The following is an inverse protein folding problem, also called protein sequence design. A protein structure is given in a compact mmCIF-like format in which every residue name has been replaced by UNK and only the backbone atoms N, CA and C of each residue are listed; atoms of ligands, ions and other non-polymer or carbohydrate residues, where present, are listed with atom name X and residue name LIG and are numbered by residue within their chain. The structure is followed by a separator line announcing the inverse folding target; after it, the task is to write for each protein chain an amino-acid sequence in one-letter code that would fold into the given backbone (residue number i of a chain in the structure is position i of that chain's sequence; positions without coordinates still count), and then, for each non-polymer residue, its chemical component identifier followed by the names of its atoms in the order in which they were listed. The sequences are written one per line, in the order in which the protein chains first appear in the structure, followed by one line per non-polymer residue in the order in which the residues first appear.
data_IF_626489517600
#
_entry.id   IF_626489517600
#
_cell.length_a   1.000
_cell.length_b   1.000
_cell.length_c   1.000
_cell.angle_alpha   90.00
_cell.angle_beta   90.00
_cell.angle_gamma   90.00
#
_symmetry.space_group_name_H-M   'P 1'
#
loop_
_entity.id
_entity.type
_entity.pdbx_description
1 polymer ?
#
# COMPACT_ATOMS: atom_id res chain seq x y z
N UNK A 1 -18.44 -1.82 6.22
CA UNK A 1 -16.88 -1.84 6.75
C UNK A 1 -17.25 -0.74 5.50
N UNK A 2 -16.94 0.68 5.91
CA UNK A 2 -17.45 1.66 5.33
C UNK A 2 -16.10 1.95 4.26
N UNK A 3 -15.93 2.23 2.73
CA UNK A 3 -14.99 2.61 1.60
C UNK A 3 -13.91 3.64 2.47
N UNK A 4 -13.99 3.98 3.29
CA UNK A 4 -13.37 5.64 3.62
C UNK A 4 -12.56 4.63 4.46
N UNK A 5 -12.83 3.85 5.66
CA UNK A 5 -12.04 3.00 6.16
C UNK A 5 -11.35 1.64 5.79
N UNK A 6 -11.74 1.22 4.67
CA UNK A 6 -11.09 0.20 4.33
C UNK A 6 -10.01 1.03 3.59
N UNK A 7 -10.02 1.67 2.68
CA UNK A 7 -8.63 3.09 2.33
C UNK A 7 -8.05 3.50 2.94
N UNK A 8 -8.43 3.79 3.80
CA UNK A 8 -7.14 3.89 5.51
C UNK A 8 -6.45 2.95 6.02
N UNK A 9 -7.11 1.82 6.28
CA UNK A 9 -6.19 0.57 6.70
C UNK A 9 -5.18 -0.31 5.36
N UNK A 10 -6.04 0.21 4.44
CA UNK A 10 -4.98 -0.39 2.94
C UNK A 10 -3.89 0.58 3.24
N UNK A 11 -3.64 1.80 3.18
CA UNK A 11 -2.82 2.95 3.46
C UNK A 11 -1.87 2.87 4.19
N UNK A 12 -2.52 2.76 5.54
CA UNK A 12 -1.57 2.28 6.61
C UNK A 12 -0.80 1.00 6.46
N UNK A 13 -1.53 -0.03 5.69
CA UNK A 13 -0.65 -1.15 5.53
C UNK A 13 0.67 -0.93 4.53
N UNK A 14 0.11 -0.34 3.33
CA UNK A 14 1.16 0.52 2.36
C UNK A 14 2.24 1.06 3.13
N UNK A 15 1.93 2.51 4.19
CA UNK A 15 3.19 2.82 4.58
C UNK A 15 3.72 1.79 6.00
N UNK A 16 3.32 0.89 6.56
CA UNK A 16 4.06 -0.05 7.02
C UNK A 16 5.29 -0.54 6.38
N UNK A 17 4.35 -1.57 5.45
CA UNK A 17 5.67 -1.88 4.17
C UNK A 17 6.28 -1.38 3.52
N UNK A 18 6.01 -0.25 2.66
CA UNK A 18 6.86 0.67 2.13
C UNK A 18 7.31 2.29 3.28
N UNK A 19 8.45 1.81 3.53
CA UNK A 19 8.69 2.66 4.85
C UNK A 19 9.41 4.30 4.07
N UNK A 20 9.66 3.89 2.99
CA UNK A 20 9.83 5.44 2.17
C UNK A 20 8.61 5.82 1.47
N UNK A 21 7.26 5.53 1.79
CA UNK A 21 6.04 5.84 1.06
C UNK A 21 5.59 7.24 1.68
N UNK A 22 5.36 7.88 0.99
CA UNK A 22 4.67 8.99 1.24
C UNK A 22 3.62 9.01 0.65
N UNK A 23 1.96 8.94 1.49
CA UNK A 23 0.69 8.48 1.07
C UNK A 23 -0.15 10.44 1.38
N UNK A 24 -0.95 10.45 0.08
CA UNK A 24 -2.11 11.61 0.47
C UNK A 24 -3.39 10.91 -0.10
N UNK A 25 -4.48 11.32 0.71
CA UNK A 25 -5.44 10.67 0.51
C UNK A 25 -6.91 11.90 0.28
N UNK A 26 -7.46 11.53 -0.36
CA UNK A 26 -8.69 12.94 -0.63
C UNK A 26 -10.12 12.10 -1.05
N UNK A 27 -11.37 12.44 -0.30
CA UNK A 27 -12.36 11.63 -1.22
C UNK A 27 -13.25 12.81 -2.17
N UNK A 28 -13.12 12.38 -3.55
CA UNK A 28 -14.30 13.42 -4.12
C UNK A 28 -15.35 13.15 -4.41
N UNK A 29 -16.56 13.62 -3.53
CA UNK A 29 -18.32 13.54 -3.21
C UNK A 29 -18.24 13.77 -4.67
N UNK A 30 -18.28 14.64 -5.71
CA UNK A 30 -18.58 15.34 -6.58
C UNK A 30 -18.66 13.63 -7.88
N UNK A 31 -17.64 13.09 -7.71
CA UNK A 31 -17.49 11.77 -8.89
C UNK A 31 -17.50 10.66 -8.39
N UNK A 32 -17.31 10.42 -7.02
CA UNK A 32 -17.61 9.51 -5.99
C UNK A 32 -16.04 8.69 -6.04
N UNK A 33 -15.04 9.46 -5.55
CA UNK A 33 -13.75 8.94 -6.09
C UNK A 33 -12.59 9.04 -5.05
N UNK A 34 -12.36 8.13 -5.00
CA UNK A 34 -11.39 7.59 -4.13
C UNK A 34 -9.84 8.02 -4.08
N UNK A 35 -8.80 9.33 -4.41
CA UNK A 35 -7.50 9.65 -4.80
C UNK A 35 -6.88 9.20 -3.69
N UNK A 36 -5.72 8.33 -4.10
CA UNK A 36 -4.79 7.79 -3.35
C UNK A 36 -3.35 8.87 -3.94
N UNK A 37 -2.58 9.28 -3.67
CA UNK A 37 -1.56 9.44 -4.01
C UNK A 37 0.22 8.96 -3.34
N UNK A 38 0.79 8.60 -4.18
CA UNK A 38 1.65 7.81 -3.35
C UNK A 38 3.12 8.77 -4.01
N UNK A 39 4.25 9.07 -3.77
CA UNK A 39 5.74 9.43 -3.29
C UNK A 39 6.65 8.95 -2.81
N UNK A 40 7.86 8.70 -2.69
CA UNK A 40 8.28 8.86 -4.44
C UNK A 40 7.55 8.56 -5.47
N UNK A 41 8.07 9.47 -6.59
CA UNK A 41 7.67 8.96 -8.24
C UNK A 41 8.20 6.95 -8.33
N UNK A 42 9.27 6.83 -7.77
CA UNK A 42 10.51 5.87 -7.67
C UNK A 42 9.70 4.55 -7.06
N UNK A 43 9.41 4.62 -6.28
CA UNK A 43 8.28 3.47 -5.55
C UNK A 43 6.68 3.07 -6.48
N UNK A 44 6.64 4.45 -6.71
CA UNK A 44 5.26 4.39 -8.01
C UNK A 44 5.66 3.00 -9.36
N UNK A 45 6.69 3.90 -9.96
CA UNK A 45 6.52 2.89 -11.27
C UNK A 45 7.96 1.81 -11.32
N UNK A 46 8.70 1.82 -10.06
CA UNK A 46 10.16 0.95 -10.47
C UNK A 46 9.68 -0.76 -9.24
N UNK A 47 8.50 -0.26 -8.50
CA UNK A 47 8.98 -1.48 -7.33
C UNK A 47 7.49 -2.50 -7.61
N UNK A 48 8.14 -3.64 -8.14
CA UNK A 48 6.33 -4.47 -8.24
C UNK A 48 6.17 -4.94 -7.29
N UNK A 49 6.82 -5.10 -6.03
CA UNK A 49 5.72 -5.16 -4.90
C UNK A 49 5.29 -4.46 -4.44
N UNK A 50 5.03 -3.46 -4.50
CA UNK A 50 4.12 -1.71 -4.91
C UNK A 50 2.92 -1.67 -5.56
N UNK A 51 3.50 -2.17 -6.82
CA UNK A 51 2.40 -2.80 -7.85
C UNK A 51 1.83 -3.97 -7.80
N UNK A 52 1.70 -4.67 -6.86
CA UNK A 52 0.90 -5.98 -6.67
C UNK A 52 -0.13 -5.62 -6.02
N UNK A 53 0.54 -4.61 -4.78
CA UNK A 53 -0.56 -4.99 -3.56
C UNK A 53 -1.20 -3.24 -3.54
N UNK A 54 -0.95 -2.58 -4.82
CA UNK A 54 -1.76 -1.67 -5.33
C UNK A 54 -3.10 -2.36 -6.30
N UNK A 55 -2.51 -3.47 -6.88
CA UNK A 55 -3.78 -4.33 -7.82
C UNK A 55 -4.84 -4.82 -6.69
N UNK A 56 -4.07 -5.38 -5.95
CA UNK A 56 -4.73 -6.30 -4.76
C UNK A 56 -5.74 -5.47 -4.06
N UNK A 57 -5.58 -3.65 -4.13
CA UNK A 57 -5.79 -3.12 -2.85
C UNK A 57 -7.47 -2.36 -4.13
N UNK A 58 -6.66 -2.52 -5.48
CA UNK A 58 -8.18 -1.58 -6.17
C UNK A 58 -8.95 -3.40 -6.64
N UNK A 59 -8.58 -3.79 -6.73
CA UNK A 59 -9.65 -5.36 -7.20
C UNK A 59 -10.16 -5.78 -5.68
N UNK A 60 -9.93 -5.88 -4.79
CA UNK A 60 -11.03 -5.56 -3.47
C UNK A 60 -11.52 -4.75 -3.15
N UNK A 61 -11.12 -3.37 -3.82
CA UNK A 61 -12.37 -2.29 -3.22
C UNK A 61 -13.12 -2.73 -4.42
N UNK A 62 -13.03 -2.77 -5.46
CA UNK A 62 -14.23 -2.97 -6.85
C UNK A 62 -15.26 -4.06 -6.54
N UNK A 63 -14.50 -5.41 -5.93
CA UNK A 63 -15.23 -6.21 -5.23
C UNK A 63 -16.16 -5.76 -4.21
N UNK A 64 -15.87 -5.03 -3.11
CA UNK A 64 -16.35 -4.61 -2.14
C UNK A 64 -17.42 -2.85 -2.26
N UNK A 65 -17.14 -2.08 -3.14
CA UNK A 65 -17.74 -1.34 -3.38
C UNK A 65 -17.73 -0.58 -5.02
N UNK A 66 -18.70 -1.33 -5.31
CA UNK A 66 -18.78 -1.28 -7.18
C UNK A 66 -19.22 0.12 -7.28
N UNK A 67 -19.72 1.03 -6.06
CA UNK A 67 -20.57 2.01 -6.74
C UNK A 67 -19.37 3.32 -6.47
N UNK A 68 -18.56 2.75 -6.33
CA UNK A 68 -17.71 4.39 -5.88
C UNK A 68 -16.07 3.88 -6.77
N UNK A 69 -15.02 4.69 -6.78
CA UNK A 69 -13.82 4.57 -8.00
C UNK A 69 -12.54 4.71 -6.97
N UNK A 70 -11.60 4.09 -6.88
CA UNK A 70 -10.30 4.24 -6.28
C UNK A 70 -9.40 4.18 -7.58
N UNK A 71 -8.62 5.63 -7.79
CA UNK A 71 -7.14 5.75 -8.43
C UNK A 71 -6.53 5.88 -7.84
N UNK A 72 -4.82 5.60 -8.10
CA UNK A 72 -3.88 5.90 -7.58
C UNK A 72 -2.92 6.89 -8.46
N UNK A 73 -2.19 7.56 -7.80
CA UNK A 73 -1.63 9.02 -8.56
C UNK A 73 0.26 8.50 -8.55
N UNK A 74 1.07 9.35 -9.06
CA UNK A 74 1.88 9.88 -8.33
C UNK A 74 2.11 11.82 -8.33
N UNK A 75 3.49 12.19 -7.64
CA UNK A 75 3.29 13.73 -7.67
C UNK A 75 3.54 13.76 -9.34
N UNK A 76 3.76 13.78 -10.15
CA UNK A 76 3.86 13.84 -11.66
C UNK A 76 2.68 13.80 -12.36
N UNK A 77 0.98 13.41 -11.74
CA UNK A 77 -0.05 13.57 -12.23
C UNK A 77 -0.58 14.60 -12.94
N UNK A 78 -1.63 14.88 -13.86
CA UNK A 78 -2.30 15.86 -14.12
C UNK A 78 -3.99 15.70 -12.78
N UNK A 79 -4.19 14.87 -12.00
CA UNK A 79 -4.24 15.18 -10.91
C UNK A 79 -3.84 15.30 -9.60
N UNK A 80 -4.04 16.17 -9.25
CA UNK A 80 -3.49 16.56 -8.09
C UNK A 80 -4.32 15.99 -6.87
N UNK A 81 -4.07 16.37 -5.36
CA UNK A 81 -5.21 15.81 -4.44
C UNK A 81 -4.55 17.45 -3.95
N UNK A 82 -5.42 18.53 -3.78
CA UNK A 82 -5.35 19.96 -3.21
C UNK A 82 -5.54 19.90 -1.39
N UNK A 83 -6.10 19.18 -1.17
CA UNK A 83 -6.72 19.41 0.35
C UNK A 83 -6.68 17.84 0.90
N UNK A 84 -5.98 17.10 1.24
CA UNK A 84 -5.79 15.86 1.39
C UNK A 84 -6.47 15.41 2.74
N UNK A 85 -7.71 14.65 3.17
CA UNK A 85 -8.10 14.07 4.40
C UNK A 85 -7.42 13.35 5.22
N UNK A 86 -6.21 12.69 4.46
CA UNK A 86 -5.88 11.89 5.69
C UNK A 86 -4.10 11.67 4.82
N UNK A 87 -3.12 11.73 5.53
CA UNK A 87 -1.54 11.84 4.95
C UNK A 87 -1.40 10.77 5.80
N UNK A 88 0.48 10.14 5.31
CA UNK A 88 1.38 9.33 6.08
C UNK A 88 2.54 9.18 5.69
N UNK A 89 3.67 9.11 6.03
CA UNK A 89 4.67 9.36 5.60
C UNK A 89 5.70 10.51 5.89
N UNK A 90 5.19 11.69 6.25
CA UNK A 90 5.52 12.74 6.91
C UNK A 90 5.12 12.97 8.00
N UNK A 91 6.69 12.66 8.76
CA UNK A 91 6.80 13.41 10.49
C UNK A 91 6.56 14.62 10.58
N UNK A 92 5.56 15.07 11.30
CA UNK A 92 6.38 15.28 12.96
C UNK A 92 5.04 14.88 13.94
N UNK A 93 5.83 14.20 14.43
CA UNK A 93 5.01 13.45 15.73
C UNK A 93 4.43 14.51 16.18
N UNK A 94 3.01 14.35 16.71
CA UNK A 94 2.34 14.11 18.24
C UNK A 94 1.00 13.43 17.75
N UNK A 95 1.66 12.92 18.62
CA UNK A 95 0.55 11.56 18.97
C UNK A 95 -0.38 11.96 19.93
N UNK A 96 -1.75 11.91 19.97
CA UNK A 96 -2.76 12.23 20.76
C UNK A 96 -4.26 11.88 20.09
N UNK A 97 -4.73 10.75 19.93
CA UNK A 97 -5.47 9.99 21.08
C UNK A 97 -5.40 8.28 21.00
N UNK A 98 -5.28 7.67 22.07
CA UNK A 98 -5.59 6.30 22.07
C UNK A 98 -6.94 4.99 20.78
N UNK A 99 -6.04 4.70 20.27
CA UNK A 99 -6.50 3.27 20.33
C UNK A 99 -5.35 2.60 18.93
N UNK A 100 -4.95 1.42 19.43
CA UNK A 100 -4.41 -0.08 19.18
C UNK A 100 -3.41 0.02 17.81
N UNK A 101 -1.93 -0.07 17.72
CA UNK A 101 -1.60 -0.72 17.29
C UNK A 101 -2.36 -2.25 16.88
N UNK A 102 -2.28 -2.26 15.64
CA UNK A 102 -3.38 -3.44 14.77
C UNK A 102 -2.06 -4.60 14.52
N UNK A 103 -1.81 -5.65 14.66
CA UNK A 103 -0.99 -6.45 14.89
C UNK A 103 -1.66 -7.60 13.64
N UNK A 104 -0.74 -7.25 12.95
CA UNK A 104 -0.89 -8.07 11.36
C UNK A 104 -0.20 -9.39 11.65
N UNK A 105 -1.21 -10.70 11.56
CA UNK A 105 -1.00 -11.53 11.32
C UNK A 105 -0.48 -12.20 10.28
N UNK A 106 0.60 -12.32 9.71
CA UNK A 106 0.99 -13.00 8.19
C UNK A 106 1.00 -14.62 8.65
N UNK A 107 -0.81 -14.81 7.88
CA UNK A 107 -0.84 -15.71 7.63
C UNK A 107 0.06 -16.71 6.38
N UNK A 108 1.36 -17.47 6.65
CA UNK A 108 2.37 -17.96 5.77
C UNK A 108 1.47 -18.90 5.00
N UNK A 109 2.25 -18.65 3.96
CA UNK A 109 2.22 -19.60 2.51
C UNK A 109 3.12 -19.90 2.82
N UNK A 110 3.73 -21.39 3.04
CA UNK A 110 4.96 -22.12 2.94
C UNK A 110 4.74 -22.71 1.46
N UNK A 111 5.76 -22.35 0.38
CA UNK A 111 6.11 -23.05 -0.64
C UNK A 111 7.64 -23.60 -0.15
N UNK A 112 6.97 -25.13 -0.29
CA UNK A 112 8.33 -26.14 0.10
C UNK A 112 9.32 -26.00 -1.63
N UNK A 113 10.05 -25.50 -1.61
CA UNK A 113 10.74 -25.24 -2.93
C UNK A 113 11.87 -26.37 -2.36
N UNK A 114 11.93 -27.85 -2.75
CA UNK A 114 12.82 -28.73 -2.64
C UNK A 114 14.74 -28.35 -3.17
N UNK A 115 15.24 -28.28 -2.20
CA UNK A 115 17.01 -27.85 -2.76
C UNK A 115 17.05 -28.84 -3.89
N UNK A 116 17.26 -28.47 -5.48
CA UNK A 116 18.43 -29.98 -6.26
C UNK A 116 19.65 -29.59 -5.35
N UNK A 117 20.06 -30.61 -5.40
CA UNK A 117 21.55 -30.80 -4.87
C UNK A 117 21.82 -30.80 -6.01
N UNK A 118 23.26 -30.13 -5.72
CA UNK A 118 24.11 -30.48 -7.29
C UNK A 118 25.58 -30.06 -6.54
N UNK A 119 25.93 -31.48 -6.35
CA UNK A 119 27.13 -32.08 -5.97
C UNK A 119 28.30 -31.27 -7.14
N UNK A 120 29.49 -30.42 -6.20
CA UNK A 120 30.87 -31.10 -6.99
C UNK A 120 31.94 -30.16 -5.91
N UNK A 121 32.55 -31.07 -5.80
CA UNK A 121 33.97 -31.20 -5.36
C UNK A 121 34.74 -29.81 -4.83
N UNK A 122 35.66 -30.00 -3.48
CA UNK A 122 36.57 -30.35 -3.32
C UNK A 122 37.47 -29.78 -1.65
N UNK A 123 37.74 -31.02 -1.08
CA UNK A 123 38.77 -30.73 -0.28
C UNK A 123 39.08 -32.17 0.56
N UNK A 124 40.63 -33.17 -0.25
CA UNK A 124 41.61 -34.15 0.85
C UNK A 124 43.08 -33.46 0.41
N UNK A 125 43.63 -32.20 1.12
CA UNK A 125 44.27 -32.59 2.27
C UNK A 125 45.68 -33.13 1.77
#
# INVERSE_FOLDING_TARGET
MNPKEFIKKRLQFLASKFSEAKIRYEYRENTHSHIIEIIPLNLYENNEDYLLEETRIEDEFEELFPTENIIFISENSLTEIKSPEFELGYSDFIFESETSCIEFEFLGVSEEVDPISVDYLAIAA
#
